data_IF_657343513274
#
_entry.id   IF_657343513274
#
_cell.length_a   1.000
_cell.length_b   1.000
_cell.length_c   1.000
_cell.angle_alpha   90.00
_cell.angle_beta   90.00
_cell.angle_gamma   90.00
#
_symmetry.space_group_name_H-M   'P 1'
#
loop_
_entity.id
_entity.type
_entity.pdbx_description
1 polymer ?
#
# COMPACT_ATOMS: atom_id res chain seq x y z
N UNK A 1 6.16 15.71 -19.35
CA UNK A 1 5.53 15.03 -18.11
C UNK A 1 6.40 14.01 -17.87
N UNK A 2 6.78 13.70 -16.45
CA UNK A 2 7.84 12.95 -15.59
C UNK A 2 6.84 11.70 -15.61
N UNK A 3 6.85 11.05 -15.91
CA UNK A 3 6.18 9.53 -16.38
C UNK A 3 6.80 8.47 -15.31
N UNK A 4 8.04 9.16 -14.50
CA UNK A 4 8.64 8.02 -13.15
C UNK A 4 8.35 9.19 -11.98
N UNK A 5 7.95 9.71 -11.88
CA UNK A 5 8.06 10.57 -10.41
C UNK A 5 7.38 10.00 -9.55
N UNK A 6 7.71 9.90 -8.40
CA UNK A 6 8.13 9.34 -7.23
C UNK A 6 8.21 7.54 -7.77
N UNK A 7 8.64 7.59 -8.65
CA UNK A 7 9.29 5.75 -8.94
C UNK A 7 10.73 5.69 -8.68
N UNK A 8 10.64 4.76 -7.84
CA UNK A 8 11.73 3.75 -7.81
C UNK A 8 12.65 2.54 -8.30
N UNK A 9 13.79 2.31 -9.15
CA UNK A 9 14.22 1.81 -9.78
C UNK A 9 15.42 0.97 -9.64
N UNK A 10 15.51 0.21 -9.42
CA UNK A 10 17.02 -0.86 -9.06
C UNK A 10 17.54 -1.10 -10.54
N UNK A 11 18.41 -0.42 -10.70
CA UNK A 11 19.31 -1.03 -12.41
C UNK A 11 20.48 -1.94 -11.43
N UNK A 12 20.34 -3.04 -12.18
CA UNK A 12 21.35 -4.34 -11.95
C UNK A 12 22.23 -4.21 -13.56
N UNK A 13 23.28 -4.02 -13.86
CA UNK A 13 24.31 -3.87 -14.60
C UNK A 13 25.34 -4.95 -14.50
N UNK A 14 25.42 -6.11 -15.86
CA UNK A 14 26.24 -7.38 -16.29
C UNK A 14 27.02 -6.81 -16.78
N UNK A 15 27.96 -7.85 -16.95
CA UNK A 15 29.31 -7.52 -18.08
C UNK A 15 29.18 -7.94 -19.03
N UNK A 16 29.14 -7.16 -20.05
CA UNK A 16 28.73 -7.30 -21.66
C UNK A 16 29.21 -6.11 -22.34
N UNK A 17 29.25 -5.97 -24.17
CA UNK A 17 29.77 -4.53 -24.27
C UNK A 17 28.05 -3.87 -24.29
N UNK A 18 27.43 -4.55 -24.45
CA UNK A 18 26.00 -3.37 -24.54
C UNK A 18 25.94 -2.98 -22.82
N UNK A 19 26.94 -3.03 -21.87
CA UNK A 19 26.76 -2.40 -20.73
C UNK A 19 26.79 -0.51 -20.60
N UNK A 20 27.30 -0.16 -22.05
CA UNK A 20 27.36 1.31 -21.80
C UNK A 20 26.32 1.71 -22.62
N UNK A 21 25.34 1.09 -22.66
CA UNK A 21 24.04 1.87 -22.93
C UNK A 21 23.54 1.57 -21.64
N UNK A 22 23.30 1.17 -20.49
CA UNK A 22 23.10 1.30 -19.25
C UNK A 22 22.86 2.83 -18.29
N UNK A 23 24.40 3.48 -19.48
CA UNK A 23 24.54 4.78 -19.16
C UNK A 23 23.90 5.84 -19.54
N UNK A 24 22.71 5.46 -20.34
CA UNK A 24 21.67 6.12 -21.34
C UNK A 24 20.28 5.77 -20.63
N UNK A 25 20.25 4.55 -20.01
CA UNK A 25 19.08 4.39 -19.51
C UNK A 25 19.42 5.33 -17.99
N UNK A 26 20.15 5.37 -16.90
CA UNK A 26 20.15 6.20 -15.97
C UNK A 26 19.63 7.74 -16.13
N UNK A 27 20.64 8.36 -17.38
CA UNK A 27 20.38 9.42 -18.06
C UNK A 27 18.81 9.95 -18.22
N UNK A 28 18.16 8.61 -19.08
CA UNK A 28 16.72 8.64 -19.40
C UNK A 28 15.74 8.62 -18.59
N UNK A 29 15.78 7.74 -17.38
CA UNK A 29 15.19 7.52 -15.98
C UNK A 29 15.29 8.64 -15.26
N UNK A 30 16.32 9.36 -15.21
CA UNK A 30 15.92 10.54 -14.22
C UNK A 30 15.70 11.71 -15.21
N UNK A 31 15.72 12.25 -16.29
CA UNK A 31 15.29 12.84 -16.98
C UNK A 31 13.80 12.73 -16.66
N UNK A 32 13.05 11.28 -16.40
CA UNK A 32 11.95 11.27 -16.26
C UNK A 32 11.18 11.05 -15.22
N UNK A 33 11.85 11.51 -13.75
CA UNK A 33 11.49 11.70 -12.80
C UNK A 33 11.75 10.97 -12.11
N UNK A 34 12.53 9.56 -12.54
CA UNK A 34 12.97 8.15 -11.21
C UNK A 34 13.95 8.85 -10.54
N UNK A 35 13.75 7.98 -9.63
CA UNK A 35 14.84 7.89 -8.45
C UNK A 35 15.39 6.30 -8.70
N UNK A 36 16.84 6.71 -9.18
CA UNK A 36 18.06 5.45 -9.48
C UNK A 36 18.79 5.20 -8.44
N UNK A 37 18.94 3.64 -7.84
CA UNK A 37 20.17 2.87 -7.56
C UNK A 37 20.59 1.71 -8.22
N UNK A 38 22.09 1.19 -8.38
CA UNK A 38 22.39 0.62 -9.51
C UNK A 38 23.52 -0.59 -8.64
N UNK A 39 23.29 -1.57 -9.04
CA UNK A 39 24.33 -3.02 -8.89
C UNK A 39 25.09 -2.96 -10.16
N UNK A 40 26.00 -3.08 -9.42
CA UNK A 40 27.57 -3.49 -10.73
C UNK A 40 27.94 -4.98 -10.53
N UNK A 41 27.63 -6.00 -11.25
CA UNK A 41 28.65 -7.21 -11.54
C UNK A 41 29.71 -7.11 -11.53
N UNK A 42 30.26 -8.04 -10.86
CA UNK A 42 32.34 -7.40 -10.99
C UNK A 42 32.43 -7.76 -12.67
N UNK A 43 32.30 -8.48 -13.69
CA UNK A 43 32.32 -8.36 -14.86
C UNK A 43 31.68 -6.93 -15.33
N UNK A 44 30.63 -6.20 -15.20
CA UNK A 44 30.17 -5.14 -15.29
C UNK A 44 31.34 -3.60 -15.55
N UNK A 45 31.99 -3.81 -14.46
CA UNK A 45 33.29 -2.82 -14.12
C UNK A 45 34.11 -3.09 -15.36
N UNK A 46 34.31 -4.01 -16.18
CA UNK A 46 35.18 -4.14 -17.40
C UNK A 46 34.85 -3.13 -18.43
N UNK A 47 33.49 -2.87 -18.81
CA UNK A 47 32.44 -2.61 -19.26
C UNK A 47 32.36 -0.99 -19.05
N UNK A 48 31.82 -0.88 -18.04
CA UNK A 48 31.09 0.67 -17.15
C UNK A 48 32.41 0.89 -16.01
N UNK A 49 32.46 1.98 -15.76
CA UNK A 49 33.02 2.42 -14.41
C UNK A 49 32.23 2.70 -13.43
N UNK A 50 32.63 2.11 -12.22
CA UNK A 50 31.47 2.49 -10.77
C UNK A 50 31.68 4.24 -10.66
N UNK A 51 32.41 4.91 -11.24
CA UNK A 51 32.56 6.53 -10.84
C UNK A 51 31.82 6.76 -12.56
N UNK A 52 31.56 6.34 -13.41
CA UNK A 52 30.91 6.77 -14.90
C UNK A 52 29.05 6.30 -14.50
N UNK A 53 28.49 5.27 -13.16
CA UNK A 53 27.52 5.11 -13.05
C UNK A 53 27.39 6.03 -11.93
N UNK A 54 28.07 6.22 -11.00
CA UNK A 54 27.68 6.80 -9.76
C UNK A 54 27.54 9.00 -10.10
N UNK A 55 28.54 9.08 -11.01
CA UNK A 55 28.49 9.96 -11.52
C UNK A 55 26.90 10.40 -12.66
N UNK A 56 26.34 9.88 -13.29
CA UNK A 56 25.17 9.81 -13.51
C UNK A 56 23.80 9.62 -12.53
N UNK A 57 23.97 8.63 -12.05
CA UNK A 57 22.92 8.15 -11.15
C UNK A 57 22.75 9.10 -9.84
N UNK A 58 23.84 9.86 -9.96
CA UNK A 58 24.06 10.58 -8.23
C UNK A 58 23.70 10.11 -7.24
N UNK A 59 24.10 8.52 -7.28
CA UNK A 59 24.16 7.71 -5.85
C UNK A 59 24.98 6.58 -5.95
N UNK A 60 25.28 6.29 -4.87
CA UNK A 60 26.14 5.10 -4.30
C UNK A 60 26.14 3.84 -5.51
N UNK A 61 26.92 3.33 -6.07
CA UNK A 61 26.70 2.13 -6.85
C UNK A 61 27.48 1.21 -5.78
N UNK A 62 26.50 -0.34 -5.95
CA UNK A 62 26.31 -1.20 -4.83
C UNK A 62 27.14 -2.27 -5.88
N UNK A 63 28.10 -3.24 -5.41
CA UNK A 63 29.07 -3.88 -5.83
C UNK A 63 29.45 -5.25 -5.66
N UNK A 64 29.35 -5.46 -3.87
CA UNK A 64 29.57 -6.33 -3.39
C UNK A 64 28.63 -6.63 -2.16
N UNK A 65 28.86 -7.97 -1.49
CA UNK A 65 27.62 -8.28 -0.35
C UNK A 65 27.90 -7.91 0.92
N UNK A 66 29.58 -7.98 1.16
CA UNK A 66 30.27 -7.61 2.20
C UNK A 66 30.83 -6.09 1.82
N UNK A 67 30.27 -5.51 1.71
CA UNK A 67 31.69 -4.14 1.52
C UNK A 67 31.85 -3.66 3.54
N UNK A 68 32.87 -3.73 3.66
CA UNK A 68 33.55 -2.97 4.91
C UNK A 68 32.74 -2.10 5.86
N UNK A 69 31.97 -0.93 4.71
CA UNK A 69 31.24 0.50 5.03
C UNK A 69 29.60 -0.03 5.31
N UNK A 70 29.34 -0.99 4.79
CA UNK A 70 27.82 -1.10 5.31
C UNK A 70 27.59 -2.70 6.20
N UNK A 71 28.32 -2.73 7.02
CA UNK A 71 27.82 -4.27 8.19
C UNK A 71 26.91 -4.18 9.10
N UNK A 72 26.22 -2.60 9.10
CA UNK A 72 25.43 -2.87 10.09
C UNK A 72 23.93 -2.97 8.79
N UNK A 73 23.72 -2.55 7.73
CA UNK A 73 22.60 -2.44 6.54
C UNK A 73 22.86 -3.92 5.91
N UNK A 74 21.83 -4.94 6.19
CA UNK A 74 21.92 -6.08 4.82
C UNK A 74 21.48 -5.43 3.50
N UNK A 75 22.32 -5.17 2.31
CA UNK A 75 22.07 -3.93 1.15
C UNK A 75 21.28 -4.56 0.77
N UNK A 76 20.91 -5.99 0.54
CA UNK A 76 20.16 -6.79 -0.28
C UNK A 76 19.09 -6.83 0.19
N UNK A 77 18.49 -6.98 0.78
CA UNK A 77 17.26 -6.83 1.65
C UNK A 77 17.15 -5.35 1.77
N UNK A 78 17.71 -4.37 1.77
CA UNK A 78 17.26 -2.84 2.22
C UNK A 78 17.20 -2.36 0.67
N UNK A 79 17.90 -2.92 -0.54
CA UNK A 79 17.45 -2.36 -1.61
C UNK A 79 16.42 -2.82 -2.30
N UNK A 80 16.21 -4.42 -2.39
CA UNK A 80 14.99 -5.35 -2.45
C UNK A 80 13.69 -4.62 -2.13
N UNK A 81 13.87 -4.16 -1.09
CA UNK A 81 12.50 -3.42 -0.36
C UNK A 81 12.40 -2.07 -1.12
N UNK A 82 13.71 -1.39 -1.24
CA UNK A 82 13.66 0.31 -1.44
C UNK A 82 12.55 0.28 -2.72
N UNK A 83 13.02 -0.65 -3.86
CA UNK A 83 13.04 -0.64 -5.49
C UNK A 83 11.14 -0.88 -5.85
N UNK A 84 10.42 0.23 -6.75
CA UNK A 84 9.36 -0.17 -6.97
C UNK A 84 9.38 -1.56 -8.00
N UNK A 85 10.64 -1.03 -9.10
CA UNK A 85 10.94 -1.99 -10.04
C UNK A 85 12.33 -2.78 -9.98
N UNK A 86 12.49 -3.74 -10.66
CA UNK A 86 14.00 -3.83 -10.91
C UNK A 86 14.26 -4.45 -12.06
N UNK A 87 15.29 -3.79 -12.77
CA UNK A 87 15.66 -4.08 -13.83
C UNK A 87 17.19 -4.20 -14.00
N UNK A 88 17.12 -5.43 -14.80
CA UNK A 88 18.73 -6.00 -15.35
C UNK A 88 18.64 -5.65 -16.55
N UNK A 89 19.78 -4.73 -17.00
CA UNK A 89 20.16 -4.20 -18.07
C UNK A 89 21.89 -3.87 -18.21
N UNK A 90 22.54 -4.30 -19.11
CA UNK A 90 22.42 -5.95 -19.63
C UNK A 90 21.97 -7.09 -18.66
N UNK A 91 21.32 -8.01 -18.58
CA UNK A 91 21.32 -9.80 -18.11
C UNK A 91 22.15 -10.67 -19.39
N UNK A 92 23.32 -10.76 -19.11
CA UNK A 92 24.28 -11.87 -19.09
C UNK A 92 23.54 -13.40 -19.53
N UNK A 93 23.89 -14.49 -20.32
CA UNK A 93 23.84 -16.03 -19.92
C UNK A 93 23.92 -16.66 -18.91
N UNK A 94 25.27 -16.26 -18.25
CA UNK A 94 25.31 -16.22 -16.88
C UNK A 94 24.93 -16.11 -15.46
N UNK A 95 24.19 -14.82 -15.67
CA UNK A 95 23.05 -14.15 -14.80
C UNK A 95 21.99 -14.73 -15.19
N UNK A 96 21.28 -15.31 -16.48
CA UNK A 96 20.18 -15.98 -16.84
C UNK A 96 20.02 -17.36 -15.78
N UNK A 97 21.23 -17.98 -15.75
CA UNK A 97 21.41 -18.92 -16.04
C UNK A 97 21.60 -19.69 -14.09
N UNK A 98 22.79 -18.64 -13.18
CA UNK A 98 22.34 -18.35 -12.01
C UNK A 98 20.89 -17.91 -11.00
N UNK A 99 20.28 -16.98 -11.83
CA UNK A 99 19.13 -16.73 -11.28
C UNK A 99 17.90 -17.93 -11.61
N UNK A 100 17.63 -18.19 -13.03
CA UNK A 100 16.92 -19.59 -12.92
C UNK A 100 17.26 -20.57 -12.46
N UNK A 101 18.37 -20.51 -11.69
CA UNK A 101 18.79 -21.86 -10.42
C UNK A 101 18.32 -21.56 -9.47
N UNK A 102 18.20 -20.25 -9.26
CA UNK A 102 18.05 -19.83 -7.58
C UNK A 102 19.37 -19.44 -6.69
N UNK A 103 20.56 -19.21 -7.52
CA UNK A 103 21.89 -19.05 -7.21
C UNK A 103 21.99 -17.99 -6.54
N UNK A 104 22.98 -17.85 -5.01
CA UNK A 104 22.45 -15.89 -4.58
C UNK A 104 24.35 -15.83 -4.37
N UNK A 105 25.20 -16.20 -5.17
CA UNK A 105 26.31 -16.00 -4.66
C UNK A 105 27.25 -14.42 -4.81
N UNK A 106 26.40 -13.67 -5.10
CA UNK A 106 26.63 -12.49 -6.03
C UNK A 106 25.43 -11.31 -5.42
N UNK A 107 25.60 -10.34 -4.90
CA UNK A 107 24.69 -9.11 -4.54
C UNK A 107 23.61 -8.68 -5.69
N UNK A 108 23.73 -8.84 -6.85
CA UNK A 108 22.88 -9.15 -8.23
C UNK A 108 21.88 -10.28 -7.99
N UNK A 109 22.36 -11.66 -8.03
CA UNK A 109 21.55 -12.79 -7.84
C UNK A 109 20.79 -12.69 -6.82
N UNK A 110 21.43 -12.48 -5.44
CA UNK A 110 21.13 -12.44 -4.05
C UNK A 110 19.56 -11.33 -3.70
N UNK A 111 19.53 -10.17 -4.67
CA UNK A 111 18.97 -9.05 -4.48
C UNK A 111 17.35 -9.58 -5.26
N UNK A 112 17.75 -10.26 -6.47
CA UNK A 112 16.61 -10.82 -7.23
C UNK A 112 16.15 -11.99 -7.30
N UNK A 113 16.50 -12.62 -6.18
CA UNK A 113 15.99 -13.97 -5.12
C UNK A 113 15.58 -13.48 -3.87
N UNK A 114 15.52 -11.94 -3.22
CA UNK A 114 14.95 -11.36 -2.18
C UNK A 114 13.85 -10.33 -2.48
N UNK A 115 13.57 -10.47 -4.14
CA UNK A 115 13.08 -8.73 -3.89
C UNK A 115 11.47 -9.78 -4.63
N UNK A 116 10.13 -9.41 -3.98
CA UNK A 116 8.85 -9.73 -4.28
C UNK A 116 8.25 -8.57 -5.52
N UNK A 117 9.30 -7.67 -6.04
CA UNK A 117 8.83 -6.70 -6.82
C UNK A 117 9.19 -6.92 -8.23
N UNK A 118 8.48 -6.81 -9.47
CA UNK A 118 8.13 -6.74 -11.30
C UNK A 118 9.66 -6.75 -11.16
N UNK A 119 10.67 -7.87 -11.50
CA UNK A 119 11.84 -8.09 -12.31
C UNK A 119 12.01 -7.85 -14.51
N UNK A 120 12.56 -7.03 -14.76
CA UNK A 120 12.59 -6.63 -16.19
C UNK A 120 13.82 -7.04 -16.07
N UNK A 121 13.93 -8.20 -17.79
CA UNK A 121 15.77 -8.49 -18.07
C UNK A 121 15.69 -8.46 -19.46
N UNK A 122 16.93 -7.42 -19.53
CA UNK A 122 17.23 -7.34 -20.94
C UNK A 122 18.33 -7.63 -21.42
N UNK A 123 17.92 -8.93 -22.19
CA UNK A 123 19.23 -10.14 -22.41
C UNK A 123 20.01 -9.24 -23.78
N UNK A 124 21.53 -9.41 -23.78
CA UNK A 124 22.73 -9.16 -24.93
C UNK A 124 23.29 -10.41 -24.28
N UNK A 125 23.41 -10.81 -25.40
CA UNK A 125 24.76 -12.03 -25.81
C UNK A 125 24.76 -12.24 -27.06
N UNK A 126 25.99 -13.23 -27.74
CA UNK A 126 26.10 -13.40 -28.96
C UNK A 126 24.68 -14.42 -29.28
N UNK A 127 24.78 -14.34 -30.74
CA UNK A 127 23.26 -15.34 -31.34
C UNK A 127 23.39 -16.78 -30.54
N UNK A 128 24.49 -17.82 -30.74
CA UNK A 128 24.75 -18.93 -30.71
C UNK A 128 24.62 -18.95 -29.06
N UNK A 129 24.97 -18.20 -27.93
CA UNK A 129 24.51 -18.49 -27.04
C UNK A 129 23.25 -17.74 -26.05
N UNK A 130 22.23 -17.08 -27.31
CA UNK A 130 21.09 -16.58 -27.08
C UNK A 130 19.99 -18.19 -27.45
N UNK A 131 20.30 -18.67 -28.86
CA UNK A 131 19.80 -19.65 -29.42
C UNK A 131 20.45 -21.92 -28.10
N UNK A 132 21.39 -21.23 -27.96
CA UNK A 132 21.58 -22.39 -27.02
C UNK A 132 20.40 -22.23 -26.22
N UNK A 133 20.14 -24.31 -25.90
CA UNK A 133 18.73 -25.00 -25.67
C UNK A 133 19.07 -24.72 -24.20
N UNK A 134 19.78 -24.78 -23.54
CA UNK A 134 20.04 -24.01 -21.90
C UNK A 134 19.46 -22.56 -22.06
N UNK A 135 20.17 -21.42 -22.56
CA UNK A 135 19.70 -20.05 -22.45
C UNK A 135 17.98 -20.08 -22.85
N UNK A 136 17.31 -20.98 -23.64
CA UNK A 136 15.93 -20.90 -24.09
C UNK A 136 15.32 -21.71 -22.88
N UNK A 137 15.84 -22.62 -22.27
CA UNK A 137 15.07 -23.16 -21.10
C UNK A 137 15.08 -22.33 -19.46
N UNK A 138 16.11 -21.73 -19.19
CA UNK A 138 16.60 -20.68 -18.76
C UNK A 138 15.41 -19.50 -18.51
N UNK A 139 15.28 -19.09 -19.88
CA UNK A 139 14.06 -17.66 -20.01
C UNK A 139 12.76 -18.19 -19.48
N UNK A 140 12.52 -19.33 -20.46
CA UNK A 140 11.30 -19.86 -20.31
C UNK A 140 10.93 -20.23 -18.48
N UNK A 141 11.62 -20.37 -17.59
CA UNK A 141 12.05 -20.91 -16.55
C UNK A 141 11.59 -19.55 -15.96
N UNK A 142 12.46 -18.86 -15.93
CA UNK A 142 12.38 -17.16 -15.45
C UNK A 142 10.96 -16.42 -15.69
N UNK A 143 10.31 -17.16 -17.12
CA UNK A 143 8.72 -16.20 -16.99
C UNK A 143 7.74 -17.17 -16.54
N UNK A 144 8.11 -18.66 -15.84
CA UNK A 144 7.17 -18.91 -15.56
C UNK A 144 7.36 -18.54 -13.71
N UNK A 145 8.33 -17.87 -13.48
CA UNK A 145 8.55 -17.03 -11.77
C UNK A 145 8.16 -15.65 -12.06
N UNK A 146 7.08 -15.24 -13.64
CA UNK A 146 6.65 -13.87 -13.11
C UNK A 146 7.77 -13.03 -13.80
N UNK A 147 8.96 -13.00 -14.37
CA UNK A 147 9.67 -12.24 -14.98
C UNK A 147 9.36 -11.53 -16.15
N UNK A 148 9.92 -10.59 -16.65
CA UNK A 148 9.31 -9.88 -17.28
C UNK A 148 10.80 -9.73 -18.44
N UNK A 149 11.29 -10.44 -19.91
CA UNK A 149 11.55 -10.32 -21.04
C UNK A 149 11.72 -9.02 -21.81
N UNK A 150 12.35 -8.25 -22.12
CA UNK A 150 12.51 -7.48 -22.84
C UNK A 150 13.89 -7.48 -23.98
N UNK A 151 13.02 -7.74 -25.38
CA UNK A 151 13.90 -8.10 -26.41
C UNK A 151 14.52 -9.83 -25.74
N UNK A 152 15.72 -9.96 -26.47
CA UNK A 152 16.71 -9.14 -27.56
C UNK A 152 16.06 -8.89 -28.80
N UNK A 153 16.81 -7.63 -29.17
CA UNK A 153 16.26 -7.28 -30.63
C UNK A 153 17.21 -8.39 -31.56
N UNK A 154 16.82 -8.46 -33.24
CA UNK A 154 17.61 -8.98 -34.18
C UNK A 154 18.70 -7.77 -34.68
N UNK A 155 19.79 -8.02 -35.27
CA UNK A 155 20.76 -7.15 -35.37
C UNK A 155 22.59 -7.54 -35.92
N UNK A 156 22.67 -6.55 -36.20
CA UNK A 156 24.60 -7.02 -36.17
C UNK A 156 24.89 -6.76 -34.52
N UNK A 157 25.87 -7.60 -34.42
CA UNK A 157 26.33 -7.74 -33.09
C UNK A 157 27.68 -7.40 -33.04
N UNK A 158 28.82 -6.78 -31.56
CA UNK A 158 29.78 -6.63 -31.53
C UNK A 158 30.93 -8.00 -32.51
N UNK A 159 30.26 -8.59 -32.33
CA UNK A 159 31.29 -9.71 -32.75
C UNK A 159 31.16 -10.06 -34.75
N UNK A 160 30.42 -9.58 -35.34
CA UNK A 160 30.24 -9.35 -36.27
C UNK A 160 29.18 -10.67 -37.14
N UNK A 161 28.40 -11.10 -36.11
CA UNK A 161 27.10 -11.77 -36.47
C UNK A 161 25.98 -10.87 -36.75
N UNK A 162 25.11 -11.31 -37.17
CA UNK A 162 23.64 -10.84 -36.87
C UNK A 162 22.72 -11.88 -36.82
N UNK A 163 21.49 -11.31 -36.26
CA UNK A 163 20.70 -12.41 -35.39
C UNK A 163 19.98 -11.71 -34.22
N UNK A 164 19.12 -12.67 -33.49
CA UNK A 164 18.55 -12.67 -32.38
C UNK A 164 20.10 -12.70 -31.24
N UNK A 165 20.17 -11.36 -30.43
CA UNK A 165 21.08 -11.60 -29.44
C UNK A 165 21.59 -9.54 -28.97
N UNK A 166 21.37 -9.45 -29.58
CA UNK A 166 21.24 -7.44 -29.20
C UNK A 166 20.73 -7.06 -27.95
N UNK A 167 20.86 -6.05 -27.17
CA UNK A 167 20.65 -5.68 -26.17
C UNK A 167 19.24 -4.46 -26.75
N UNK A 168 18.22 -4.88 -26.20
CA UNK A 168 17.15 -3.40 -26.60
C UNK A 168 17.50 -2.48 -26.61
N UNK A 169 17.13 -1.09 -27.45
CA UNK A 169 17.09 0.14 -27.50
C UNK A 169 16.67 0.96 -25.88
N UNK A 170 17.79 1.82 -25.10
CA UNK A 170 17.16 2.27 -24.07
C UNK A 170 15.97 2.87 -23.93
N UNK A 171 15.43 3.26 -24.88
CA UNK A 171 14.67 4.06 -25.24
C UNK A 171 12.98 3.49 -25.31
N UNK A 172 13.08 2.29 -25.58
CA UNK A 172 12.25 0.78 -26.10
C UNK A 172 11.86 0.53 -24.61
N UNK A 173 13.41 -0.06 -23.76
CA UNK A 173 13.38 -0.28 -22.40
C UNK A 173 12.17 0.51 -21.33
N UNK A 174 12.91 2.03 -21.55
CA UNK A 174 12.19 2.83 -20.51
C UNK A 174 10.40 3.10 -21.25
N UNK A 175 9.88 2.87 -22.25
CA UNK A 175 8.82 2.69 -22.88
C UNK A 175 7.79 1.74 -22.33
N UNK A 176 8.74 0.41 -22.15
CA UNK A 176 8.22 -0.85 -21.63
C UNK A 176 8.22 -0.39 -20.46
N UNK A 177 8.93 -0.21 -19.22
CA UNK A 177 8.75 0.33 -17.85
C UNK A 177 7.46 1.42 -17.62
N UNK A 178 7.66 2.54 -18.37
CA UNK A 178 6.16 3.51 -18.28
C UNK A 178 5.04 3.12 -18.70
N UNK A 179 4.91 1.84 -19.70
CA UNK A 179 3.76 1.60 -19.81
C UNK A 179 3.15 0.20 -18.87
N UNK A 180 4.04 -0.13 -18.01
CA UNK A 180 4.22 -1.11 -16.80
C UNK A 180 3.56 -0.32 -16.02
N UNK A 181 4.00 0.77 -15.67
CA UNK A 181 3.77 1.84 -14.34
C UNK A 181 2.45 2.45 -14.65
N UNK A 182 2.18 3.04 -16.03
CA UNK A 182 0.76 3.57 -16.15
C UNK A 182 0.10 2.51 -16.32
N UNK A 183 0.12 1.29 -16.39
CA UNK A 183 -1.06 0.16 -16.10
C UNK A 183 -1.64 -0.43 -14.72
N UNK A 184 -0.67 -0.12 -13.67
CA UNK A 184 -0.53 -0.45 -12.58
C UNK A 184 -1.56 0.75 -11.99
N UNK A 185 -1.29 1.96 -11.99
CA UNK A 185 -2.02 3.31 -11.94
C UNK A 185 -3.11 3.19 -12.25
N UNK A 186 -3.58 2.60 -13.37
CA UNK A 186 -4.82 2.68 -14.14
C UNK A 186 -5.65 1.44 -13.59
N UNK A 187 -5.17 0.61 -13.39
CA UNK A 187 -5.66 -0.64 -12.64
C UNK A 187 -5.70 -0.93 -11.19
N UNK A 188 -4.74 0.30 -9.90
CA UNK A 188 -5.11 0.36 -8.91
C UNK A 188 -6.01 1.25 -8.26
N UNK A 189 -7.01 0.41 -7.85
CA UNK A 189 -8.28 0.99 -7.36
C UNK A 189 -7.38 1.37 -5.76
N UNK A 190 -8.19 2.50 -5.36
CA UNK A 190 -7.53 3.07 -4.26
C UNK A 190 -8.32 2.51 -3.47
N UNK A 191 -7.95 1.91 -2.39
CA UNK A 191 -8.35 0.78 -0.97
C UNK A 191 -9.39 1.57 -0.03
N UNK A 192 -10.13 1.50 0.18
CA UNK A 192 -10.99 2.28 1.63
C UNK A 192 -11.38 0.89 2.75
N UNK A 193 -11.18 1.64 3.85
CA UNK A 193 -11.80 0.33 4.69
C UNK A 193 -12.75 1.29 5.66
N UNK A 194 -13.81 1.12 5.84
CA UNK A 194 -15.35 1.90 6.63
C UNK A 194 -15.87 0.97 8.15
N UNK A 195 -15.46 1.80 9.07
CA UNK A 195 -16.33 0.93 10.50
C UNK A 195 -17.86 1.34 10.57
N UNK A 196 -18.43 0.72 10.88
CA UNK A 196 -20.01 1.15 11.11
C UNK A 196 -20.59 -0.03 11.96
N UNK A 197 -21.88 0.58 12.61
CA UNK A 197 -22.60 0.48 13.11
C UNK A 197 -22.01 0.42 14.47
N UNK A 198 -22.91 -0.46 15.46
CA UNK A 198 -22.47 -0.58 17.08
C UNK A 198 -21.75 -1.97 17.40
N UNK A 199 -20.79 -2.07 18.56
CA UNK A 199 -20.21 -3.08 19.10
C UNK A 199 -21.10 -3.53 20.42
N UNK A 200 -21.02 -5.00 20.52
CA UNK A 200 -21.56 -5.45 21.45
C UNK A 200 -20.90 -6.14 22.19
N UNK A 201 -20.59 -5.52 23.80
CA UNK A 201 -19.53 -6.05 24.69
C UNK A 201 -20.57 -6.91 25.74
N UNK A 202 -20.03 -8.04 25.59
CA UNK A 202 -21.13 -9.18 25.82
C UNK A 202 -20.57 -9.60 27.85
N UNK A 203 -22.03 -9.25 28.51
CA UNK A 203 -21.78 -9.24 29.83
C UNK A 203 -21.76 -11.16 30.37
N UNK A 204 -22.95 -11.79 29.96
CA UNK A 204 -23.14 -13.46 29.77
C UNK A 204 -24.03 -13.47 28.43
N UNK A 205 -24.01 -14.66 27.70
CA UNK A 205 -24.81 -15.12 26.41
C UNK A 205 -25.91 -14.18 25.96
N UNK A 206 -26.56 -13.57 27.19
CA UNK A 206 -28.15 -13.01 26.53
C UNK A 206 -28.03 -11.18 26.68
N UNK A 207 -26.94 -10.72 27.47
CA UNK A 207 -26.70 -9.55 28.02
C UNK A 207 -25.61 -8.62 27.62
N UNK A 208 -25.48 -7.63 27.24
CA UNK A 208 -24.38 -6.75 26.51
C UNK A 208 -24.51 -5.18 26.86
N UNK A 209 -23.67 -4.52 26.74
CA UNK A 209 -23.48 -3.51 26.83
C UNK A 209 -23.18 -3.38 25.02
N UNK A 210 -24.03 -1.91 24.40
CA UNK A 210 -24.10 -1.53 23.36
C UNK A 210 -23.92 0.09 23.04
N UNK A 211 -23.72 1.09 22.22
CA UNK A 211 -24.08 2.27 22.01
C UNK A 211 -24.96 2.25 21.12
N UNK A 212 -26.14 3.76 21.03
CA UNK A 212 -27.05 3.31 20.25
C UNK A 212 -26.32 3.91 18.60
N UNK A 213 -26.37 3.11 17.74
CA UNK A 213 -26.19 3.57 16.35
C UNK A 213 -26.79 2.98 15.34
N UNK A 214 -27.38 3.26 13.93
CA UNK A 214 -27.99 2.69 13.13
C UNK A 214 -26.96 2.21 12.24
N UNK A 215 -25.70 3.00 12.41
CA UNK A 215 -25.00 1.69 10.72
C UNK A 215 -24.86 3.08 10.06
N UNK A 216 -25.82 4.01 9.70
CA UNK A 216 -26.54 4.58 8.76
C UNK A 216 -25.65 5.55 7.62
N UNK A 217 -24.97 6.14 8.73
CA UNK A 217 -23.83 7.09 8.59
C UNK A 217 -22.47 6.27 7.83
N UNK A 218 -22.48 5.63 8.39
CA UNK A 218 -20.93 4.60 7.65
C UNK A 218 -21.15 3.68 6.24
N UNK A 219 -22.11 3.13 6.13
CA UNK A 219 -22.96 2.81 4.93
C UNK A 219 -22.92 3.57 3.54
N UNK A 220 -23.50 4.56 3.98
CA UNK A 220 -23.99 5.57 2.68
C UNK A 220 -22.34 6.76 2.22
N UNK A 221 -21.52 6.55 3.68
CA UNK A 221 -20.29 6.52 3.23
C UNK A 221 -19.56 5.48 2.21
N UNK A 222 -19.69 3.91 3.07
CA UNK A 222 -18.91 3.26 2.14
C UNK A 222 -19.82 3.03 0.89
N UNK A 223 -21.24 3.04 0.48
CA UNK A 223 -21.81 3.49 -1.03
C UNK A 223 -21.18 4.30 -1.53
N UNK A 224 -20.67 5.78 -0.68
CA UNK A 224 -20.09 6.64 -2.03
C UNK A 224 -19.00 6.40 -2.20
N UNK A 225 -17.87 5.75 -1.80
CA UNK A 225 -16.65 5.55 -2.01
C UNK A 225 -16.31 4.35 -2.86
N UNK A 226 -17.49 3.32 -3.02
CA UNK A 226 -18.04 2.42 -4.14
C UNK A 226 -18.41 2.57 -5.63
N UNK A 227 -19.37 4.08 -5.45
CA UNK A 227 -19.34 4.42 -6.27
C UNK A 227 -18.31 5.65 -6.90
N UNK A 228 -17.86 5.70 -6.42
CA UNK A 228 -16.23 7.03 -6.81
C UNK A 228 -14.85 6.14 -7.08
N UNK A 229 -15.45 4.42 -7.62
CA UNK A 229 -14.28 3.53 -7.80
C UNK A 229 -13.23 3.22 -6.77
N UNK A 230 -13.69 2.96 -5.52
CA UNK A 230 -12.85 2.74 -4.72
C UNK A 230 -13.20 1.16 -4.57
N UNK A 231 -11.81 0.57 -3.97
CA UNK A 231 -12.20 -1.07 -3.48
C UNK A 231 -12.67 -0.80 -1.96
N UNK A 232 -13.89 -0.69 -1.87
CA UNK A 232 -14.04 -0.71 -0.46
C UNK A 232 -14.61 -1.88 0.49
N UNK A 233 -14.42 -2.04 1.72
CA UNK A 233 -14.59 -2.69 2.84
C UNK A 233 -15.08 -2.10 3.82
N UNK A 234 -16.20 -2.59 4.13
CA UNK A 234 -17.28 -2.36 5.12
C UNK A 234 -17.32 -3.27 6.63
N UNK A 235 -16.39 -3.32 8.10
CA UNK A 235 -16.67 -3.39 8.61
C UNK A 235 -17.70 -3.36 9.82
N UNK A 236 -18.67 -4.03 10.07
CA UNK A 236 -20.19 -3.22 10.73
C UNK A 236 -20.66 -4.24 11.37
N UNK A 237 -20.59 -3.57 12.48
CA UNK A 237 -21.48 -4.06 14.11
C UNK A 237 -22.63 -4.59 13.27
N UNK A 238 -23.27 -5.40 14.10
CA UNK A 238 -25.25 -5.55 13.95
C UNK A 238 -25.96 -4.50 13.69
N UNK A 239 -26.72 -4.28 12.35
CA UNK A 239 -27.31 -3.38 12.31
C UNK A 239 -28.80 -3.98 11.27
N UNK A 240 -29.62 -2.81 11.69
CA UNK A 240 -30.82 -3.77 10.41
C UNK A 240 -31.00 -3.45 9.05
N UNK A 241 -29.61 -3.29 8.65
CA UNK A 241 -29.34 -2.45 7.14
C UNK A 241 -28.89 -3.92 6.46
N UNK A 242 -29.39 -3.82 5.24
CA UNK A 242 -28.59 -5.20 4.31
C UNK A 242 -27.18 -4.66 4.05
N UNK A 243 -26.44 -5.65 3.48
CA UNK A 243 -24.98 -5.29 3.28
C UNK A 243 -25.39 -4.66 1.66
N UNK A 244 -24.21 -4.39 1.41
CA UNK A 244 -24.13 -3.09 0.16
C UNK A 244 -23.59 -4.48 -1.26
N UNK A 245 -24.10 -3.96 -2.65
CA UNK A 245 -23.85 -4.59 -3.28
C UNK A 245 -22.24 -3.68 -3.85
N UNK A 246 -21.54 -5.02 -4.12
CA UNK A 246 -19.88 -4.68 -4.67
C UNK A 246 -18.98 -3.64 -3.82
N UNK A 247 -19.41 -3.75 -3.01
CA UNK A 247 -18.99 -3.62 -0.72
C UNK A 247 -18.33 -5.00 -0.48
N UNK A 248 -16.69 -5.37 -0.13
CA UNK A 248 -16.76 -6.26 0.54
C UNK A 248 -17.01 -6.01 2.40
N UNK A 249 -17.96 -7.22 2.85
CA UNK A 249 -18.81 -6.57 3.43
C UNK A 249 -17.99 -7.75 4.72
N UNK A 250 -17.92 -7.54 5.96
CA UNK A 250 -17.45 -8.10 6.96
C UNK A 250 -17.88 -7.97 8.46
N UNK A 251 -19.18 -8.63 8.65
CA UNK A 251 -20.09 -8.50 10.08
C UNK A 251 -19.36 -8.55 11.64
N UNK A 252 -19.00 -8.27 12.09
CA UNK A 252 -18.53 -7.84 13.34
C UNK A 252 -19.64 -7.92 14.91
N UNK A 253 -19.42 -8.45 15.97
CA UNK A 253 -20.20 -8.14 17.07
C UNK A 253 -19.14 -7.19 18.40
N UNK A 254 -18.29 -7.52 18.26
CA UNK A 254 -17.15 -7.27 19.60
C UNK A 254 -16.64 -6.02 18.79
N UNK A 255 -15.75 -4.76 19.96
CA UNK A 255 -14.77 -4.25 19.76
C UNK A 255 -13.90 -5.07 19.04
N UNK A 256 -13.06 -5.99 19.53
CA UNK A 256 -12.06 -6.96 19.71
C UNK A 256 -12.13 -7.55 18.53
N UNK A 257 -13.67 -7.98 17.70
CA UNK A 257 -13.60 -8.30 16.35
C UNK A 257 -13.09 -7.73 15.29
N UNK A 258 -13.97 -6.19 15.19
CA UNK A 258 -14.02 -5.05 15.25
C UNK A 258 -12.28 -5.10 14.49
N UNK A 259 -11.68 -4.45 15.57
CA UNK A 259 -10.15 -4.45 15.62
C UNK A 259 -9.11 -4.97 14.63
N UNK A 260 -9.36 -6.46 14.78
CA UNK A 260 -8.97 -7.71 14.22
C UNK A 260 -9.17 -7.85 12.84
N UNK A 261 -10.29 -7.25 12.39
CA UNK A 261 -10.94 -7.41 11.09
C UNK A 261 -10.23 -6.25 10.24
N UNK A 262 -10.21 -4.77 11.51
CA UNK A 262 -9.84 -3.55 10.59
C UNK A 262 -7.90 -3.91 10.50
N UNK A 263 -7.64 -4.12 11.24
CA UNK A 263 -6.04 -4.67 10.92
C UNK A 263 -5.91 -5.44 9.59
N UNK A 264 -6.68 -7.04 9.71
CA UNK A 264 -6.89 -7.89 8.16
C UNK A 264 -7.04 -6.90 6.84
N UNK A 265 -7.60 -6.05 7.10
CA UNK A 265 -7.76 -5.32 5.78
C UNK A 265 -6.80 -4.03 5.28
N UNK A 266 -5.82 -4.03 6.15
CA UNK A 266 -4.43 -3.17 5.80
C UNK A 266 -3.33 -3.71 5.29
N UNK A 267 -2.83 -3.22 3.86
CA UNK A 267 -2.86 -1.80 3.87
C UNK A 267 -4.05 -1.17 3.14
N UNK A 268 -4.40 0.00 3.72
CA UNK A 268 -5.63 0.45 2.98
C UNK A 268 -5.12 2.04 2.74
N UNK A 269 -6.10 2.77 1.80
CA UNK A 269 -5.27 4.32 1.33
C UNK A 269 -5.93 5.36 2.18
N UNK A 270 -7.50 4.75 2.50
CA UNK A 270 -8.22 5.36 3.24
C UNK A 270 -8.75 4.49 4.48
N UNK A 271 -8.35 5.21 6.15
CA UNK A 271 -9.79 4.46 6.96
C UNK A 271 -10.30 5.31 7.72
N UNK A 272 -11.94 5.10 7.80
CA UNK A 272 -13.16 5.66 7.69
C UNK A 272 -13.53 5.30 9.51
N UNK A 273 -13.10 6.00 10.48
CA UNK A 273 -13.73 4.75 11.51
C UNK A 273 -15.32 5.55 12.20
N UNK A 274 -16.37 5.24 11.30
CA UNK A 274 -17.56 6.06 11.96
C UNK A 274 -18.58 5.06 12.69
N UNK A 275 -17.99 3.74 13.28
CA UNK A 275 -18.97 2.99 14.53
C UNK A 275 -18.24 3.28 15.80
N UNK A 276 -19.83 3.15 16.30
CA UNK A 276 -20.09 3.47 17.77
C UNK A 276 -19.44 2.67 18.14
N UNK A 277 -18.04 2.00 18.49
CA UNK A 277 -17.42 1.23 19.50
C UNK A 277 -17.52 1.74 20.85
N UNK A 278 -17.95 0.65 21.68
CA UNK A 278 -17.91 1.24 23.03
C UNK A 278 -16.45 1.31 24.00
N UNK A 279 -16.28 2.45 24.84
CA UNK A 279 -15.11 2.57 24.97
C UNK A 279 -14.96 2.15 26.40
N UNK A 280 -15.76 0.95 26.85
CA UNK A 280 -15.47 0.14 27.88
C UNK A 280 -16.21 -1.19 27.40
N UNK A 281 -15.21 -2.10 27.87
CA UNK A 281 -15.96 -3.99 27.86
C UNK A 281 -16.35 -3.85 28.99
N UNK A 282 -16.88 -5.57 29.66
CA UNK A 282 -16.64 -6.44 30.55
C UNK A 282 -15.43 -6.98 30.78
N UNK A 283 -15.13 -7.07 31.62
CA UNK A 283 -13.93 -7.38 32.75
C UNK A 283 -13.65 -9.06 32.33
N UNK A 284 -14.68 -9.32 32.83
CA UNK A 284 -15.55 -10.46 33.69
C UNK A 284 -16.36 -11.17 32.96
N UNK A 285 -16.28 -11.92 31.78
CA UNK A 285 -17.39 -12.51 30.75
C UNK A 285 -17.78 -13.99 31.45
N UNK A 286 -19.14 -13.83 31.49
CA UNK A 286 -19.69 -14.86 32.12
C UNK A 286 -20.41 -16.29 30.67
N UNK A 287 -19.89 -17.22 31.18
CA UNK A 287 -20.07 -18.41 30.17
C UNK A 287 -21.64 -18.46 29.96
N UNK A 288 -22.29 -18.32 31.30
CA UNK A 288 -23.48 -18.77 31.57
C UNK A 288 -24.39 -17.78 31.81
N UNK A 289 -26.01 -17.72 31.59
CA UNK A 289 -26.23 -16.25 31.97
C UNK A 289 -26.59 -16.54 33.50
N UNK A 290 -26.71 -15.35 33.92
CA UNK A 290 -26.34 -14.85 35.36
C UNK A 290 -28.15 -14.75 35.83
N UNK A 291 -28.11 -15.16 37.08
CA UNK A 291 -29.36 -15.66 37.64
C UNK A 291 -29.49 -14.55 38.16
N UNK A 292 -31.34 -14.11 38.62
CA UNK A 292 -31.43 -13.16 39.21
C UNK A 292 -31.35 -13.54 41.15
N UNK A 293 -31.31 -14.27 41.64
CA UNK A 293 -30.91 -14.12 43.19
C UNK A 293 -29.04 -14.48 43.16
N UNK A 294 -28.40 -13.91 42.46
CA UNK A 294 -27.14 -13.76 42.19
C UNK A 294 -27.04 -11.96 42.45
N UNK A 295 -25.88 -12.02 43.43
CA UNK A 295 -25.32 -10.73 43.51
C UNK A 295 -24.28 -10.13 42.64
N UNK A 296 -24.30 -9.01 42.12
CA UNK A 296 -24.23 -8.98 40.31
C UNK A 296 -23.61 -7.45 40.48
N UNK A 297 -22.48 -7.02 40.61
CA UNK A 297 -21.09 -6.67 40.42
C UNK A 297 -20.57 -6.25 38.81
N UNK A 298 -21.08 -5.16 37.94
CA UNK A 298 -20.55 -5.23 36.76
C UNK A 298 -18.98 -4.37 36.72
N UNK A 299 -18.03 -5.05 36.71
CA UNK A 299 -16.93 -4.40 36.50
C UNK A 299 -16.32 -4.05 35.04
N UNK A 300 -15.92 -3.29 35.12
CA UNK A 300 -15.37 -2.92 33.49
C UNK A 300 -14.21 -2.24 33.15
N UNK A 301 -14.12 -3.00 32.39
CA UNK A 301 -12.23 -1.91 31.38
C UNK A 301 -12.37 -1.02 30.41
N UNK A 302 -11.02 -0.75 30.23
CA UNK A 302 -11.12 0.43 29.24
C UNK A 302 -10.90 -0.70 27.82
N UNK A 303 -11.86 -0.56 26.82
CA UNK A 303 -11.81 -1.21 25.58
C UNK A 303 -10.32 -0.84 24.32
N UNK A 304 -10.59 -1.44 23.62
CA UNK A 304 -9.36 -1.41 22.26
C UNK A 304 -9.87 0.10 21.57
N UNK A 305 -8.63 1.25 21.40
CA UNK A 305 -9.15 2.19 20.79
C UNK A 305 -8.84 2.10 18.93
N UNK A 306 -9.62 1.62 18.35
CA UNK A 306 -9.33 1.36 16.74
C UNK A 306 -8.88 2.43 16.27
N UNK A 307 -9.08 3.42 16.38
CA UNK A 307 -8.32 4.45 15.24
C UNK A 307 -7.16 4.93 16.03
N UNK A 308 -6.91 5.22 17.38
CA UNK A 308 -6.00 5.38 17.56
C UNK A 308 -4.78 4.33 17.52
N UNK A 309 -4.98 3.04 17.55
CA UNK A 309 -4.12 1.89 16.76
C UNK A 309 -3.64 2.03 15.47
N UNK A 310 -5.09 2.21 14.78
CA UNK A 310 -4.42 2.27 13.34
C UNK A 310 -4.01 3.65 12.38
N UNK A 311 -4.60 4.90 13.58
CA UNK A 311 -3.73 6.16 12.94
C UNK A 311 -2.13 6.36 13.42
N UNK A 312 -2.02 5.51 14.34
CA UNK A 312 -0.24 5.31 14.89
C UNK A 312 0.63 4.18 14.39
N UNK A 313 -0.33 3.58 13.70
CA UNK A 313 0.18 2.21 12.61
C UNK A 313 1.82 2.21 12.06
N UNK A 314 3.34 1.70 12.63
CA UNK A 314 4.34 2.17 12.26
C UNK A 314 4.68 2.00 10.69
N UNK A 315 4.05 0.40 9.80
CA UNK A 315 4.30 0.48 8.53
C UNK A 315 3.22 0.52 7.56
N UNK A 316 1.82 0.21 8.28
CA UNK A 316 0.95 -0.16 7.62
C UNK A 316 -0.32 1.28 7.95
N UNK A 317 0.09 2.32 8.39
CA UNK A 317 -1.10 3.08 8.38
C UNK A 317 -1.40 4.28 7.34
N UNK A 318 -2.99 4.18 6.95
CA UNK A 318 -3.50 4.71 5.64
C UNK A 318 -2.75 6.18 5.81
N UNK A 319 -3.33 6.36 3.86
CA UNK A 319 -2.71 7.69 3.76
C UNK A 319 -3.65 8.61 4.55
N UNK A 320 -4.68 8.33 4.89
CA UNK A 320 -5.97 9.00 5.47
C UNK A 320 -6.45 8.58 6.49
N UNK A 321 -6.79 9.09 7.76
CA UNK A 321 -7.60 8.16 8.81
C UNK A 321 -8.68 9.52 9.56
N UNK A 322 -10.01 9.13 9.62
CA UNK A 322 -11.03 9.97 9.63
C UNK A 322 -11.80 9.03 10.74
N UNK A 323 -11.61 9.58 11.87
CA UNK A 323 -12.45 9.23 13.15
C UNK A 323 -13.76 10.12 13.07
N UNK A 324 -15.13 9.67 13.39
CA UNK A 324 -16.05 10.43 13.82
C UNK A 324 -16.15 10.85 15.71
N UNK A 325 -16.53 11.59 16.11
CA UNK A 325 -16.75 12.53 17.21
C UNK A 325 -18.22 12.97 17.35
N UNK A 326 -19.11 11.99 18.22
CA UNK A 326 -20.59 12.37 18.32
C UNK A 326 -20.09 12.94 20.07
N UNK A 327 -21.28 14.24 20.02
CA UNK A 327 -20.53 15.24 20.88
C UNK A 327 -22.11 15.67 21.62
N UNK A 328 -22.31 16.20 22.55
CA UNK A 328 -23.49 16.71 23.32
C UNK A 328 -23.11 18.10 23.61
N UNK A 329 -21.59 18.59 23.96
CA UNK A 329 -21.39 20.08 24.43
C UNK A 329 -19.86 19.99 24.06
N UNK A 330 -19.61 20.80 24.17
CA UNK A 330 -17.62 21.74 23.73
C UNK A 330 -17.41 20.75 22.58
N UNK A 331 -17.94 20.69 21.35
CA UNK A 331 -18.35 19.84 20.69
C UNK A 331 -17.01 20.33 19.67
N UNK A 332 -16.29 21.82 19.05
CA UNK A 332 -15.00 22.01 18.83
C UNK A 332 -13.76 21.57 19.65
N UNK A 333 -13.81 22.04 20.89
CA UNK A 333 -12.98 21.75 21.85
C UNK A 333 -12.16 20.31 21.77
N UNK A 334 -13.25 19.28 22.31
CA UNK A 334 -13.35 17.77 22.59
C UNK A 334 -13.09 17.28 21.16
N UNK A 335 -13.69 18.00 19.36
CA UNK A 335 -12.90 17.26 18.12
C UNK A 335 -11.50 17.10 18.34
N UNK A 336 -11.10 18.94 18.57
CA UNK A 336 -9.38 19.02 18.46
C UNK A 336 -8.54 18.16 19.24
N UNK A 337 -9.12 18.28 20.70
CA UNK A 337 -8.35 17.26 21.30
C UNK A 337 -8.40 15.61 20.89
N UNK A 338 -9.91 15.16 20.45
CA UNK A 338 -9.54 13.81 19.63
C UNK A 338 -8.50 13.90 18.71
N UNK A 339 -8.80 14.87 17.71
CA UNK A 339 -7.63 14.92 16.77
C UNK A 339 -6.01 14.73 16.81
N UNK A 340 -5.81 15.68 17.82
CA UNK A 340 -4.75 15.52 18.53
C UNK A 340 -3.95 14.36 19.29
N UNK A 341 -5.01 13.54 20.41
CA UNK A 341 -4.90 12.13 20.75
C UNK A 341 -4.64 11.06 20.10
N UNK A 342 -5.80 10.97 18.90
CA UNK A 342 -5.78 10.09 18.17
C UNK A 342 -4.75 9.68 16.62
N UNK A 343 -4.39 10.93 17.04
CA UNK A 343 -2.87 11.48 15.60
C UNK A 343 -3.73 11.35 14.35
N UNK A 344 -5.07 11.12 14.56
CA UNK A 344 -5.56 10.93 12.76
C UNK A 344 -5.34 12.02 11.81
N UNK A 345 -6.04 11.86 10.44
CA UNK A 345 -5.67 13.22 9.29
C UNK A 345 -7.49 14.37 9.88
N UNK A 346 -8.45 13.25 10.13
CA UNK A 346 -9.49 14.53 10.52
C UNK A 346 -10.27 13.79 11.49
N UNK A 347 -10.94 14.86 12.09
CA UNK A 347 -12.24 14.14 12.98
C UNK A 347 -13.52 15.01 12.65
N UNK A 348 -14.59 13.86 12.18
CA UNK A 348 -15.72 14.44 11.80
C UNK A 348 -16.57 14.64 13.10
N UNK A 349 -17.03 15.77 13.48
CA UNK A 349 -17.53 15.51 14.67
C UNK A 349 -19.24 16.52 14.31
N UNK A 350 -20.14 15.44 14.98
CA UNK A 350 -21.50 15.96 14.74
C UNK A 350 -21.93 16.29 16.50
N UNK A 351 -22.82 16.91 16.47
CA UNK A 351 -23.86 17.63 17.59
C UNK A 351 -25.23 16.77 17.54
N UNK A 352 -25.17 15.38 18.75
CA UNK A 352 -26.07 15.07 18.98
C UNK A 352 -27.29 15.42 20.46
N UNK A 353 -26.95 16.18 20.88
CA UNK A 353 -27.87 16.72 21.54
C UNK A 353 -29.52 16.96 20.84
N UNK A 354 -29.55 17.46 19.93
CA UNK A 354 -30.54 17.62 18.81
C UNK A 354 -31.44 16.33 18.60
N UNK A 355 -32.36 16.12 19.04
CA UNK A 355 -32.71 14.69 18.92
C UNK A 355 -33.43 13.91 16.85
N UNK A 356 -33.67 15.39 16.00
CA UNK A 356 -33.95 15.54 15.20
C UNK A 356 -32.89 15.29 14.13
N UNK A 357 -31.02 14.89 14.90
CA UNK A 357 -30.19 14.78 13.86
C UNK A 357 -29.11 13.69 14.81
N UNK A 358 -28.51 13.07 14.19
CA UNK A 358 -27.36 12.28 14.96
C UNK A 358 -27.76 10.53 14.93
N UNK A 359 -28.07 10.18 16.40
CA UNK A 359 -28.38 8.79 15.71
C UNK A 359 -30.36 8.22 15.70
N UNK A 360 -30.19 7.63 14.72
CA UNK A 360 -31.15 7.26 14.40
C UNK A 360 -31.91 8.28 13.01
N UNK A 361 -31.76 8.78 13.12
CA UNK A 361 -32.04 9.99 12.21
C UNK A 361 -31.69 9.59 10.73
N UNK A 362 -32.15 9.96 9.57
CA UNK A 362 -31.29 10.69 8.18
C UNK A 362 -30.36 11.42 7.99
N UNK A 363 -30.63 12.53 8.96
CA UNK A 363 -30.27 13.81 8.97
C UNK A 363 -28.85 13.79 9.83
N UNK A 364 -27.77 14.52 9.32
CA UNK A 364 -26.93 14.91 10.08
C UNK A 364 -26.59 16.62 9.85
N UNK A 365 -25.86 16.84 11.29
CA UNK A 365 -24.92 18.65 11.30
C UNK A 365 -23.93 18.17 11.59
N UNK A 366 -22.05 18.06 10.49
CA UNK A 366 -21.20 18.03 10.64
C UNK A 366 -20.79 19.21 11.13
N UNK A 367 -18.79 18.80 11.41
CA UNK A 367 -17.99 19.85 10.83
C UNK A 367 -16.58 19.39 10.80
N UNK A 368 -15.87 19.60 9.65
CA UNK A 368 -14.58 18.85 9.61
C UNK A 368 -13.62 19.37 9.95
N UNK A 369 -12.81 19.10 10.98
CA UNK A 369 -11.56 19.48 11.97
C UNK A 369 -10.58 18.47 11.36
N UNK A 370 -9.37 19.58 10.54
CA UNK A 370 -8.75 18.58 10.20
C UNK A 370 -7.04 19.10 11.11
N UNK A 371 -6.18 18.58 10.56
CA UNK A 371 -4.91 18.63 11.43
C UNK A 371 -4.29 19.82 10.75
N UNK A 372 -4.08 20.28 9.80
CA UNK A 372 -2.98 21.10 8.78
C UNK A 372 -3.71 22.03 8.12
N UNK A 373 -5.24 22.18 8.37
CA UNK A 373 -6.05 23.60 7.77
C UNK A 373 -7.57 23.89 8.74
N UNK A 374 -8.21 25.08 8.12
CA UNK A 374 -9.39 25.72 9.17
C UNK A 374 -10.12 24.48 9.05
N UNK A 375 -11.33 24.27 10.03
CA UNK A 375 -12.44 23.42 10.46
C UNK A 375 -13.33 24.43 9.70
N UNK A 376 -14.27 23.06 8.65
CA UNK A 376 -15.61 23.22 7.69
C UNK A 376 -16.48 23.06 8.32
N UNK A 377 -17.88 24.17 8.63
CA UNK A 377 -18.88 23.64 8.81
C UNK A 377 -20.25 23.61 8.26
N UNK A 378 -21.15 22.38 7.96
CA UNK A 378 -22.29 22.46 7.30
C UNK A 378 -23.26 22.38 7.93
N UNK A 379 -24.59 22.77 7.38
CA UNK A 379 -25.27 22.94 7.51
C UNK A 379 -26.11 21.69 7.81
N UNK A 380 -27.03 21.44 8.25
CA UNK A 380 -28.22 19.81 8.19
C UNK A 380 -28.38 20.04 7.24
N UNK A 381 -27.63 18.48 7.01
CA UNK A 381 -28.50 17.34 5.13
C UNK A 381 -28.65 16.01 5.91
N UNK A 382 -28.63 15.79 4.40
CA UNK A 382 -29.39 13.85 4.91
C UNK A 382 -27.44 13.47 5.04
N UNK A 383 -27.65 12.14 5.70
CA UNK A 383 -26.37 11.33 5.49
C UNK A 383 -25.81 10.49 4.49
N UNK A 384 -26.32 11.23 3.14
CA UNK A 384 -25.89 10.53 1.74
C UNK A 384 -24.92 12.05 1.07
N UNK A 385 -25.55 13.04 1.15
CA UNK A 385 -24.74 14.31 1.28
C UNK A 385 -24.13 14.68 2.07
N UNK A 386 -23.76 13.81 3.20
CA UNK A 386 -22.71 13.87 3.82
C UNK A 386 -21.65 13.31 3.91
N UNK A 387 -21.79 11.61 3.36
CA UNK A 387 -20.78 11.10 2.90
C UNK A 387 -20.26 11.33 1.44
N UNK A 388 -20.76 11.99 0.96
CA UNK A 388 -20.62 13.02 -0.69
C UNK A 388 -19.46 13.89 -0.11
N UNK A 389 -20.04 14.62 0.53
CA UNK A 389 -19.13 16.07 1.00
C UNK A 389 -17.80 15.54 1.15
N UNK A 390 -17.56 14.39 2.23
CA UNK A 390 -16.30 13.53 3.19
C UNK A 390 -15.46 12.78 1.47
N UNK A 391 -16.23 12.29 1.07
CA UNK A 391 -15.62 11.43 -0.47
C UNK A 391 -15.21 12.49 -0.99
N UNK A 392 -15.89 13.35 -1.46
CA UNK A 392 -15.04 14.68 -2.14
C UNK A 392 -13.97 14.88 -2.00
N UNK A 393 -13.71 15.20 -0.64
CA UNK A 393 -12.55 16.01 0.37
C UNK A 393 -11.15 14.63 0.32
N UNK A 394 -11.76 13.51 0.29
CA UNK A 394 -10.89 12.49 0.38
C UNK A 394 -10.25 12.22 -0.85
N UNK A 395 -10.96 12.40 -2.10
CA UNK A 395 -10.72 12.64 -3.49
C UNK A 395 -9.73 13.62 -3.93
N UNK A 396 -10.17 15.14 -3.14
CA UNK A 396 -8.82 15.77 -3.37
C UNK A 396 -7.58 15.85 -2.40
N UNK A 397 -7.51 15.00 -1.57
CA UNK A 397 -6.19 15.03 -0.72
C UNK A 397 -5.49 14.00 -0.95
N UNK A 398 -6.20 12.89 -2.33
CA UNK A 398 -5.26 11.85 -2.53
C UNK A 398 -4.73 12.00 -3.54
N UNK A 399 -5.51 12.75 -4.69
CA UNK A 399 -4.95 13.06 -6.05
C UNK A 399 -3.69 14.70 -5.43
#
# INVERSE_FOLDING_TARGET
>A
MNYFENKKILLIICGGISAYKSLELIRLFKKNGASIKTILTKNAKEFVTPLSVSSLSQEKVYDDIFSAENEAEMDHISLSRWADAVLVAPITANTISKVASGNAEDLASTVLLASNKQIFLAPAMNVRMWEHPSTKENILKLKSFGYKIIGPEIGDMACGEYGEGKMTEPNEIVNTLKNYFSNLDKNKKLKALVTAGPTNEYIDPVRFITNKSSGKQGYEIAKCLRDNGFDTTLISGKTSIKPLDGVNFVSVETAEEMFKESLNNLPTDVAIFSAAVSDFKVKNYKSTKIKKNEEFNLELEKNIDILNHISNHNSLRPKITIGFAAETNNLSTNAKEKLNEKNCDWVIANDVSDQTIGFGSDFNKISIFYKDKPEENFEKMSKSLVAEEIVKRVIQQIN
#
